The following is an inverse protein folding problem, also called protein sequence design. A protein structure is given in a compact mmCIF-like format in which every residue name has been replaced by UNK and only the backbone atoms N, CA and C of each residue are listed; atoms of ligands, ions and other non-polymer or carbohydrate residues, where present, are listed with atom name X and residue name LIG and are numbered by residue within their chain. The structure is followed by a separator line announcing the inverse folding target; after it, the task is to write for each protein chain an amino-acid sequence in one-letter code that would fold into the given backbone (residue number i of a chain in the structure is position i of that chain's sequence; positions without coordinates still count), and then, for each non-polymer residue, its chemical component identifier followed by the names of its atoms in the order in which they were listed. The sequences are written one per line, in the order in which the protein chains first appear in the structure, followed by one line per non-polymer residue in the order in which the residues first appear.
data_IF_713001900001
#
_entry.id   IF_713001900001
#
_cell.length_a   1.000
_cell.length_b   1.000
_cell.length_c   1.000
_cell.angle_alpha   90.00
_cell.angle_beta   90.00
_cell.angle_gamma   90.00
#
_symmetry.space_group_name_H-M   'P 1'
#
loop_
_entity.id
_entity.type
_entity.pdbx_description
1 polymer ?
#
# COMPACT_ATOMS: atom_id res chain seq x y z
N UNK A 1 7.60 -25.18 -42.44
CA UNK A 1 6.52 -24.57 -43.31
C UNK A 1 5.07 -25.01 -43.14
N UNK A 2 4.25 -24.23 -42.49
CA UNK A 2 2.82 -24.60 -42.02
C UNK A 2 2.35 -23.92 -43.53
N UNK A 3 1.38 -24.44 -44.14
CA UNK A 3 0.90 -24.17 -45.41
C UNK A 3 -0.35 -22.99 -44.42
N UNK A 4 -0.47 -21.90 -45.55
CA UNK A 4 -1.25 -20.76 -45.49
C UNK A 4 -2.75 -21.67 -45.93
N UNK A 5 -3.65 -21.74 -45.27
CA UNK A 5 -5.09 -22.60 -45.50
C UNK A 5 -6.25 -21.65 -45.62
N UNK A 6 -6.40 -21.46 -46.92
CA UNK A 6 -7.55 -20.44 -47.35
C UNK A 6 -8.50 -20.41 -47.31
N UNK A 7 -9.40 -19.60 -46.42
CA UNK A 7 -10.54 -19.42 -45.90
C UNK A 7 -11.49 -19.98 -46.74
N UNK A 8 -11.82 -19.51 -48.00
CA UNK A 8 -12.64 -19.83 -49.02
C UNK A 8 -12.84 -21.45 -49.64
N UNK A 9 -11.70 -22.53 -49.30
CA UNK A 9 -11.62 -23.56 -50.09
C UNK A 9 -11.72 -24.38 -48.24
N UNK A 10 -12.36 -24.51 -47.14
CA UNK A 10 -12.99 -25.03 -45.79
C UNK A 10 -14.27 -25.01 -46.23
N UNK A 11 -14.90 -26.12 -46.77
CA UNK A 11 -16.45 -26.57 -46.61
C UNK A 11 -17.03 -26.62 -45.14
N UNK A 12 -18.45 -26.47 -44.96
CA UNK A 12 -19.39 -26.69 -44.15
C UNK A 12 -20.00 -27.94 -43.95
N UNK A 13 -19.69 -29.16 -45.19
CA UNK A 13 -19.69 -30.54 -45.23
C UNK A 13 -18.30 -30.96 -44.88
N UNK A 14 -17.78 -31.63 -43.88
CA UNK A 14 -16.61 -32.02 -43.52
C UNK A 14 -16.89 -33.91 -43.74
N UNK A 15 -16.20 -34.57 -43.57
CA UNK A 15 -16.28 -36.15 -43.69
C UNK A 15 -16.11 -36.69 -42.15
N UNK A 16 -16.87 -37.47 -41.34
CA UNK A 16 -16.68 -37.52 -39.86
C UNK A 16 -15.43 -38.46 -39.73
N UNK A 17 -15.14 -39.39 -40.72
CA UNK A 17 -13.77 -40.40 -40.31
C UNK A 17 -12.39 -40.04 -40.18
N UNK A 18 -12.75 -38.41 -40.64
CA UNK A 18 -11.02 -37.51 -40.52
C UNK A 18 -11.16 -37.16 -39.48
N UNK A 19 -12.00 -36.59 -38.64
CA UNK A 19 -12.18 -36.55 -37.46
C UNK A 19 -10.94 -37.25 -36.19
N UNK A 20 -10.15 -36.60 -35.47
CA UNK A 20 -9.24 -37.10 -34.54
C UNK A 20 -10.49 -37.14 -33.74
N UNK A 21 -10.40 -38.52 -32.59
CA UNK A 21 -10.93 -38.01 -31.37
C UNK A 21 -10.92 -37.28 -30.56
N UNK A 22 -11.71 -36.53 -29.88
CA UNK A 22 -11.47 -35.66 -29.01
C UNK A 22 -10.94 -35.77 -27.84
N UNK A 23 -9.73 -35.12 -27.63
CA UNK A 23 -8.82 -35.43 -26.17
C UNK A 23 -8.78 -33.84 -25.32
N UNK A 24 -9.33 -34.00 -24.18
CA UNK A 24 -9.25 -33.19 -23.58
C UNK A 24 -8.08 -32.55 -23.06
N UNK A 25 -7.62 -31.09 -23.60
CA UNK A 25 -6.51 -30.60 -22.85
C UNK A 25 -6.00 -30.19 -22.07
N UNK A 26 -6.69 -30.66 -20.99
CA UNK A 26 -6.53 -30.62 -19.45
C UNK A 26 -5.58 -31.92 -19.11
N UNK A 27 -6.01 -33.36 -20.12
CA UNK A 27 -5.80 -34.58 -19.78
C UNK A 27 -4.21 -34.86 -20.81
N UNK A 28 -4.01 -34.37 -21.65
CA UNK A 28 -2.99 -34.22 -22.83
C UNK A 28 -1.97 -33.28 -22.38
N UNK A 29 -2.53 -32.09 -22.10
CA UNK A 29 -1.32 -31.09 -22.02
C UNK A 29 -1.04 -30.78 -20.38
N UNK A 30 -1.37 -31.81 -19.47
CA UNK A 30 -0.79 -31.67 -18.08
C UNK A 30 0.25 -30.99 -17.54
N UNK A 31 1.22 -30.51 -18.31
CA UNK A 31 2.06 -29.85 -18.16
C UNK A 31 1.76 -28.33 -18.62
N UNK A 32 0.69 -28.11 -19.30
CA UNK A 32 0.22 -26.55 -19.43
C UNK A 32 -0.23 -26.30 -18.20
N UNK A 33 0.87 -25.15 -17.45
CA UNK A 33 -0.07 -23.98 -16.59
C UNK A 33 -1.07 -23.41 -17.17
N UNK A 34 -2.56 -23.50 -16.31
CA UNK A 34 -3.72 -22.80 -16.38
C UNK A 34 -3.55 -21.30 -16.79
N UNK A 35 -3.44 -20.42 -18.11
CA UNK A 35 -3.53 -18.64 -17.89
C UNK A 35 -3.43 -18.43 -16.61
N UNK A 36 -2.70 -17.66 -16.34
CA UNK A 36 -3.00 -16.70 -14.50
C UNK A 36 -4.24 -16.45 -15.10
N UNK A 37 -4.75 -15.92 -13.93
CA UNK A 37 -5.92 -15.22 -13.65
C UNK A 37 -6.18 -14.01 -14.44
N UNK A 38 -6.95 -13.16 -14.97
CA UNK A 38 -7.35 -12.08 -15.27
C UNK A 38 -6.77 -10.80 -14.77
N UNK A 39 -5.88 -10.29 -14.87
CA UNK A 39 -5.79 -8.59 -13.70
C UNK A 39 -7.11 -8.16 -13.22
N UNK A 40 -6.91 -8.07 -12.38
CA UNK A 40 -8.02 -7.09 -11.40
C UNK A 40 -8.53 -5.51 -12.33
N UNK A 41 -9.68 -5.36 -12.68
CA UNK A 41 -9.76 -3.94 -12.98
C UNK A 41 -9.43 -2.94 -12.37
N UNK A 42 -9.71 -1.67 -13.17
CA UNK A 42 -9.35 -0.36 -12.72
C UNK A 42 -10.29 0.36 -11.96
N UNK A 43 -10.04 0.85 -10.71
CA UNK A 43 -11.04 1.73 -9.64
C UNK A 43 -11.23 3.29 -10.58
N UNK A 44 -12.42 3.23 -10.17
CA UNK A 44 -12.54 4.60 -11.10
C UNK A 44 -12.81 5.39 -9.51
N UNK A 45 -12.04 6.05 -9.53
CA UNK A 45 -11.85 7.48 -8.38
C UNK A 45 -11.93 8.65 -9.14
N UNK A 46 -12.96 9.77 -9.43
CA UNK A 46 -13.11 10.60 -9.93
C UNK A 46 -12.95 10.84 -11.27
N UNK A 47 -13.54 9.61 -11.29
CA UNK A 47 -13.51 9.17 -12.85
C UNK A 47 -12.23 9.09 -13.82
N UNK A 48 -11.40 9.10 -13.04
CA UNK A 48 -9.87 8.51 -13.28
C UNK A 48 -9.42 7.01 -12.77
N UNK A 49 -8.59 6.34 -13.76
CA UNK A 49 -8.32 4.56 -13.02
C UNK A 49 -7.35 5.04 -12.32
N UNK A 50 -8.15 4.21 -10.96
CA UNK A 50 -6.98 3.75 -9.88
C UNK A 50 -6.61 2.51 -9.93
N UNK A 51 -5.16 2.09 -9.40
CA UNK A 51 -4.89 0.97 -9.63
C UNK A 51 -4.12 0.71 -7.95
N UNK A 52 -4.50 -0.73 -7.36
CA UNK A 52 -4.20 -1.17 -6.20
C UNK A 52 -2.74 -1.21 -5.87
N UNK A 53 -1.44 -0.36 -5.07
CA UNK A 53 -0.59 -0.79 -5.11
C UNK A 53 -0.37 -1.60 -3.67
N UNK A 54 0.79 -2.69 -4.11
CA UNK A 54 0.89 -3.99 -3.39
C UNK A 54 1.99 -3.44 -2.34
N UNK A 55 3.20 -2.92 -2.98
CA UNK A 55 4.22 -2.97 -2.72
C UNK A 55 5.34 -1.79 -3.55
N UNK A 56 6.29 -1.06 -2.77
CA UNK A 56 7.21 -0.02 -3.51
C UNK A 56 8.75 -0.84 -3.40
N UNK A 57 9.03 -1.52 -4.12
CA UNK A 57 10.63 -2.28 -4.54
C UNK A 57 11.66 -1.46 -4.40
N UNK A 58 11.41 0.09 -5.11
CA UNK A 58 12.71 0.96 -4.87
C UNK A 58 12.51 2.23 -5.61
N UNK A 59 13.62 2.74 -5.43
CA UNK A 59 13.28 4.53 -5.35
C UNK A 59 14.37 4.84 -6.30
N UNK A 60 14.37 6.06 -7.48
CA UNK A 60 15.03 6.35 -7.89
C UNK A 60 15.56 8.04 -7.97
N UNK A 61 16.54 8.64 -8.08
CA UNK A 61 16.14 10.04 -8.12
C UNK A 61 16.68 10.80 -9.50
N UNK A 62 15.67 11.01 -10.50
CA UNK A 62 16.23 11.95 -11.58
C UNK A 62 16.95 12.90 -11.67
N UNK A 63 17.45 13.38 -12.76
CA UNK A 63 18.21 14.63 -12.68
C UNK A 63 17.65 15.92 -12.48
N UNK A 64 16.74 15.94 -13.06
CA UNK A 64 15.34 17.07 -12.84
C UNK A 64 15.22 17.13 -11.41
N UNK A 65 15.59 16.41 -9.99
CA UNK A 65 14.97 16.59 -9.04
C UNK A 65 13.98 15.76 -8.80
N UNK A 66 13.19 15.05 -9.35
CA UNK A 66 12.21 14.05 -9.24
C UNK A 66 12.74 12.79 -8.73
N UNK A 67 11.21 12.33 -7.67
CA UNK A 67 11.55 10.33 -7.28
C UNK A 67 11.01 10.22 -7.87
N UNK A 68 11.22 9.36 -8.50
CA UNK A 68 10.41 8.02 -8.85
C UNK A 68 10.51 6.58 -8.28
N UNK A 69 9.19 6.19 -7.96
CA UNK A 69 8.63 4.56 -7.07
C UNK A 69 8.94 3.62 -8.17
N UNK A 70 9.25 2.84 -8.12
CA UNK A 70 9.24 1.45 -8.66
C UNK A 70 7.73 0.51 -7.91
N UNK A 71 6.70 0.79 -7.98
CA UNK A 71 5.78 0.07 -7.45
C UNK A 71 5.37 -1.13 -8.25
N UNK A 72 5.00 -2.21 -7.22
CA UNK A 72 4.01 -3.68 -7.74
C UNK A 72 2.78 -3.76 -7.19
N UNK A 73 2.18 -3.64 -8.69
CA UNK A 73 0.48 -3.85 -8.52
C UNK A 73 0.20 -5.13 -8.09
N UNK A 74 -0.98 -5.24 -7.40
CA UNK A 74 -1.52 -6.43 -6.84
C UNK A 74 -2.38 -7.13 -7.85
N UNK A 75 -2.32 -8.22 -7.88
CA UNK A 75 -3.12 -8.79 -8.90
C UNK A 75 -1.98 -8.92 -10.40
N UNK A 76 -1.32 -8.24 -10.37
CA UNK A 76 -0.84 -8.26 -11.80
C UNK A 76 0.74 -9.03 -11.50
N UNK A 77 0.96 -9.39 -12.52
CA UNK A 77 2.55 -10.21 -12.98
C UNK A 77 3.85 -9.05 -12.75
N UNK A 78 5.19 -9.78 -11.67
CA UNK A 78 5.94 -8.76 -11.47
C UNK A 78 6.37 -8.32 -12.78
N UNK A 79 6.33 -8.78 -14.30
CA UNK A 79 6.63 -8.22 -15.47
C UNK A 79 5.59 -6.75 -15.50
N UNK A 80 5.10 -6.68 -15.16
CA UNK A 80 4.04 -5.15 -15.17
C UNK A 80 4.40 -4.08 -14.02
N UNK A 81 5.29 -4.38 -13.62
CA UNK A 81 5.86 -3.23 -12.32
C UNK A 81 6.50 -1.91 -13.05
N UNK A 82 5.67 -1.10 -12.57
CA UNK A 82 6.43 0.63 -13.29
C UNK A 82 7.00 1.64 -12.75
N UNK A 83 7.61 2.51 -13.26
CA UNK A 83 8.42 3.60 -12.34
C UNK A 83 6.88 4.73 -12.27
N UNK A 84 6.72 5.36 -11.29
CA UNK A 84 5.76 6.08 -10.85
C UNK A 84 6.37 7.31 -10.43
N UNK A 85 5.66 9.04 -10.80
CA UNK A 85 6.33 10.08 -9.82
C UNK A 85 6.02 9.86 -8.47
N UNK A 86 6.58 10.23 -7.23
CA UNK A 86 6.03 10.25 -5.85
C UNK A 86 4.74 11.28 -5.79
N UNK A 87 4.63 11.83 -6.70
CA UNK A 87 3.56 13.05 -6.44
C UNK A 87 2.53 12.33 -6.82
N UNK A 88 2.04 11.03 -7.46
CA UNK A 88 1.11 10.51 -7.92
C UNK A 88 1.11 9.11 -7.08
N UNK A 89 1.32 8.95 -5.86
CA UNK A 89 1.66 7.92 -4.70
C UNK A 89 0.49 8.37 -3.62
N UNK A 90 -0.23 9.51 -3.53
CA UNK A 90 -0.83 10.33 -2.59
C UNK A 90 -1.76 9.25 -1.76
N UNK A 91 -2.83 8.73 -2.20
CA UNK A 91 -3.42 7.49 -1.75
C UNK A 91 -2.65 6.27 -1.25
N UNK A 92 -1.47 6.02 -1.51
CA UNK A 92 -1.08 5.09 -1.40
C UNK A 92 0.17 5.27 0.01
N UNK A 93 -0.35 5.99 0.70
CA UNK A 93 0.21 6.45 1.92
C UNK A 93 0.75 4.98 2.68
N UNK A 94 0.23 3.79 2.98
CA UNK A 94 0.49 2.51 3.85
C UNK A 94 1.97 1.93 3.03
N UNK A 95 1.97 1.37 1.60
CA UNK A 95 2.80 0.66 1.17
C UNK A 95 4.26 1.60 1.14
N UNK A 96 4.12 3.13 0.76
CA UNK A 96 5.29 3.44 1.22
C UNK A 96 6.35 3.87 2.29
N UNK A 97 4.91 3.78 3.60
CA UNK A 97 5.14 3.99 5.02
C UNK A 97 6.33 2.80 5.33
N UNK A 98 5.52 1.55 4.55
CA UNK A 98 6.50 0.46 4.77
C UNK A 98 7.87 0.20 4.39
N UNK A 99 8.08 0.79 3.16
CA UNK A 99 9.38 0.60 2.49
C UNK A 99 10.40 1.90 3.02
N UNK A 100 9.32 2.88 3.75
CA UNK A 100 10.82 3.70 4.60
C UNK A 100 11.24 3.47 5.22
N UNK A 101 10.45 2.96 6.10
CA UNK A 101 10.59 2.39 7.72
C UNK A 101 12.03 0.88 7.19
N UNK A 102 11.77 0.33 6.55
CA UNK A 102 12.99 -0.63 5.75
C UNK A 102 13.79 -0.04 5.74
N UNK A 103 14.12 1.11 4.75
CA UNK A 103 15.01 2.10 3.97
C UNK A 103 16.00 2.50 5.08
N UNK A 104 15.26 2.69 6.68
CA UNK A 104 16.07 3.29 7.57
C UNK A 104 17.17 2.81 7.89
N UNK A 105 18.40 2.75 8.49
CA UNK A 105 19.52 2.64 8.90
C UNK A 105 19.22 2.41 10.31
N UNK A 106 19.49 1.17 11.10
CA UNK A 106 18.87 0.79 12.07
C UNK A 106 19.47 1.67 13.39
N UNK A 107 20.16 2.88 13.05
CA UNK A 107 20.33 3.85 14.28
C UNK A 107 19.44 5.08 14.27
N UNK A 108 18.49 4.74 14.86
CA UNK A 108 17.74 5.98 14.85
C UNK A 108 18.22 7.30 15.76
N UNK A 109 19.09 8.32 14.92
CA UNK A 109 19.62 9.46 15.72
C UNK A 109 18.10 10.24 15.88
N UNK A 110 18.04 10.58 17.23
CA UNK A 110 17.25 11.11 18.02
C UNK A 110 16.58 12.73 16.71
N UNK A 111 15.77 12.90 16.67
CA UNK A 111 15.26 13.94 16.26
C UNK A 111 15.65 15.35 16.66
N UNK A 112 16.28 16.22 16.17
CA UNK A 112 17.01 17.44 16.45
C UNK A 112 15.14 18.05 17.68
N UNK A 113 15.61 18.65 18.65
CA UNK A 113 14.33 19.12 19.12
C UNK A 113 13.71 20.20 18.47
N UNK A 114 12.92 20.49 18.29
CA UNK A 114 12.27 21.90 17.32
C UNK A 114 12.71 22.94 17.77
N UNK A 115 13.27 23.82 16.95
CA UNK A 115 13.45 24.97 17.21
C UNK A 115 12.68 25.67 18.28
N UNK A 116 13.14 26.31 19.40
CA UNK A 116 12.66 27.06 20.32
C UNK A 116 11.47 27.70 19.89
N UNK A 117 10.13 27.82 20.62
CA UNK A 117 9.05 28.93 20.17
C UNK A 117 9.96 30.30 19.83
N UNK A 118 9.48 31.23 19.51
CA UNK A 118 9.82 32.64 19.82
C UNK A 118 10.10 33.02 21.60
N UNK A 119 10.46 33.54 21.40
CA UNK A 119 10.16 34.35 23.11
C UNK A 119 8.92 35.00 23.17
N UNK A 120 7.87 34.89 24.06
CA UNK A 120 6.80 35.30 24.59
C UNK A 120 6.98 37.06 24.39
N UNK A 121 6.03 37.72 23.61
CA UNK A 121 6.07 39.24 23.93
C UNK A 121 6.08 40.01 25.38
N UNK A 122 6.65 40.92 25.33
CA UNK A 122 7.10 41.46 26.58
C UNK A 122 5.47 42.05 27.34
N UNK A 123 5.12 40.63 28.73
CA UNK A 123 3.75 41.37 29.13
C UNK A 123 3.74 42.51 29.53
N UNK A 124 2.63 43.29 29.43
CA UNK A 124 2.00 44.29 29.41
C UNK A 124 1.71 44.33 30.78
N UNK A 125 2.39 45.71 31.62
CA UNK A 125 2.50 45.77 33.24
C UNK A 125 1.20 45.90 33.91
N UNK A 126 0.68 44.74 33.75
CA UNK A 126 -0.37 45.05 34.91
C UNK A 126 -0.10 44.46 36.16
N UNK A 127 -0.62 45.86 37.19
CA UNK A 127 -0.32 45.67 38.36
C UNK A 127 -0.87 44.50 39.16
N UNK A 128 -0.23 44.57 40.24
CA UNK A 128 -0.77 43.40 40.94
C UNK A 128 -2.42 43.34 41.68
N UNK A 129 -3.14 42.34 41.26
CA UNK A 129 -4.13 42.44 42.40
C UNK A 129 -4.06 40.97 42.86
N UNK A 130 -4.38 40.85 44.03
CA UNK A 130 -3.90 39.51 44.55
C UNK A 130 -5.17 38.85 44.97
N UNK A 131 -5.49 37.73 44.55
CA UNK A 131 -6.54 36.61 44.66
C UNK A 131 -5.95 35.88 45.66
N UNK A 132 -7.05 35.39 46.88
CA UNK A 132 -7.08 34.84 47.51
C UNK A 132 -6.82 33.42 47.86
N UNK A 133 -5.70 32.58 48.19
CA UNK A 133 -5.93 31.14 48.43
C UNK A 133 -6.89 30.63 49.11
N UNK A 134 -7.30 29.50 48.22
CA UNK A 134 -8.23 28.17 48.71
C UNK A 134 -8.40 26.86 47.62
N UNK A 135 -8.42 25.96 47.52
CA UNK A 135 -8.59 24.63 47.24
C UNK A 135 -8.76 24.57 46.32
N UNK A 136 -7.92 23.11 45.03
CA UNK A 136 -8.14 21.81 45.88
C UNK A 136 -6.69 21.23 45.00
N UNK A 137 -6.71 19.91 46.00
CA UNK A 137 -5.96 19.17 45.47
C UNK A 137 -5.63 18.35 44.38
N UNK A 138 -4.56 17.78 44.19
CA UNK A 138 -4.05 16.53 43.36
C UNK A 138 -4.13 15.69 43.95
N UNK A 139 -5.00 14.47 43.44
CA UNK A 139 -4.62 12.81 43.24
C UNK A 139 -5.39 12.30 42.18
N UNK A 140 -4.02 11.75 41.70
CA UNK A 140 -3.74 10.60 40.92
C UNK A 140 -3.97 9.08 42.09
N UNK A 141 -4.67 8.46 41.79
CA UNK A 141 -4.62 6.84 42.18
C UNK A 141 -6.09 6.04 42.69
N UNK A 142 -6.14 5.07 42.00
CA UNK A 142 -6.58 3.48 41.88
C UNK A 142 -7.72 3.60 42.94
N UNK A 143 -8.72 2.98 42.94
CA UNK A 143 -9.30 2.39 43.92
C UNK A 143 -9.82 1.11 43.16
N UNK A 144 -9.29 0.10 43.09
CA UNK A 144 -10.15 -1.25 43.63
C UNK A 144 -8.50 -2.58 43.69
N UNK A 145 -8.21 -2.23 44.98
CA UNK A 145 -7.60 -3.50 45.59
C UNK A 145 -7.77 -3.44 46.80
N UNK A 146 -8.83 -4.44 47.41
CA UNK A 146 -9.10 -5.07 48.89
C UNK A 146 -9.15 -6.31 49.25
N UNK A 147 -8.73 -7.35 49.45
CA UNK A 147 -8.55 -8.43 49.54
C UNK A 147 -9.41 -9.20 50.88
N UNK A 148 -9.89 -10.20 51.16
CA UNK A 148 -9.82 -11.19 51.88
C UNK A 148 -10.25 -11.58 53.48
N UNK A 149 -10.78 -11.98 54.51
CA UNK A 149 -11.12 -12.33 55.74
C UNK A 149 -12.03 -11.87 56.73
N UNK A 150 -13.22 -12.40 56.97
CA UNK A 150 -13.18 -13.82 57.48
C UNK A 150 -14.43 -14.04 58.25
N UNK A 151 -14.56 -15.29 58.93
CA UNK A 151 -15.63 -16.36 59.09
C UNK A 151 -16.46 -15.49 60.65
N UNK A 152 -17.63 -16.20 60.67
CA UNK A 152 -18.61 -15.79 61.83
C UNK A 152 -19.97 -15.97 61.92
#
# INVERSE_FOLDING_TARGET
LTPAISISKIHNAFHVQLLKPYRDPNTVFTRRQPPPPPPPPPVLVHDEPEYEVESVLAHRRRRNGTVELLIRWKGYDPSENTWVPESEMGNACRPLRNYLVKQAPDDPTPPPPPPAPPPPPPRPNLGAAALPRTKLRCSSSLSHCGRAVGEG
#
